data_IF_376181850736
#
_entry.id   IF_376181850736
#
_cell.length_a   1.000
_cell.length_b   1.000
_cell.length_c   1.000
_cell.angle_alpha   90.00
_cell.angle_beta   90.00
_cell.angle_gamma   90.00
#
_symmetry.space_group_name_H-M   'P 1'
#
loop_
_entity.id
_entity.type
_entity.pdbx_description
1 polymer ?
#
# COMPACT_ATOMS: atom_id res chain seq x y z
N UNK A 1 1.40 3.95 -5.98
CA UNK A 1 1.11 3.50 -4.42
C UNK A 1 1.39 4.20 -2.89
N UNK A 2 2.17 5.24 -3.08
CA UNK A 2 1.76 6.05 -1.82
C UNK A 2 0.77 6.97 -1.89
N UNK A 3 0.24 7.40 -3.28
CA UNK A 3 -1.29 8.46 -2.80
C UNK A 3 -2.43 7.51 -2.81
N UNK A 4 -2.39 6.52 -3.27
CA UNK A 4 -3.40 5.30 -2.88
C UNK A 4 -3.57 5.07 -1.52
N UNK A 5 -2.00 4.98 -0.87
CA UNK A 5 -2.04 4.57 0.46
C UNK A 5 -2.85 5.90 1.79
N UNK A 6 -2.69 6.94 0.94
CA UNK A 6 -3.21 8.43 1.48
C UNK A 6 -4.52 8.18 1.53
N UNK A 7 -4.96 8.02 0.39
CA UNK A 7 -6.16 8.24 -0.14
C UNK A 7 -6.79 7.10 0.64
N UNK A 8 -6.53 6.08 0.88
CA UNK A 8 -6.97 4.52 1.49
C UNK A 8 -7.58 4.70 2.85
N UNK A 9 -6.24 5.19 3.79
CA UNK A 9 -6.12 5.87 5.18
C UNK A 9 -7.03 7.18 5.42
N UNK A 10 -7.49 7.55 4.65
CA UNK A 10 -8.15 9.03 4.50
C UNK A 10 -9.35 8.23 4.78
N UNK A 11 -10.04 7.51 3.94
CA UNK A 11 -11.20 6.48 4.03
C UNK A 11 -11.56 6.10 5.09
N UNK A 12 -10.51 5.24 5.95
CA UNK A 12 -10.66 4.61 7.08
C UNK A 12 -11.22 5.88 8.19
N UNK A 13 -10.13 6.81 8.19
CA UNK A 13 -10.31 7.60 9.22
C UNK A 13 -11.78 8.44 9.39
N UNK A 14 -11.80 8.33 8.23
CA UNK A 14 -13.65 8.91 7.65
C UNK A 14 -14.43 8.06 8.19
N UNK A 15 -14.60 6.63 7.64
CA UNK A 15 -15.81 5.67 8.25
C UNK A 15 -15.45 5.45 9.76
N UNK A 16 -14.49 5.62 10.65
CA UNK A 16 -14.29 5.43 11.96
C UNK A 16 -14.87 6.81 12.84
N UNK A 17 -14.77 7.97 12.02
CA UNK A 17 -15.09 9.18 12.58
C UNK A 17 -16.60 8.93 12.44
N UNK A 18 -17.62 8.64 11.27
CA UNK A 18 -19.28 8.02 10.90
C UNK A 18 -19.26 7.35 11.88
N UNK A 19 -18.46 6.53 12.63
CA UNK A 19 -18.97 4.93 13.34
C UNK A 19 -19.49 3.87 12.66
N UNK A 20 -19.09 3.84 11.52
CA UNK A 20 -19.71 2.59 10.73
C UNK A 20 -18.23 1.91 10.40
N UNK A 21 -17.21 1.74 11.67
CA UNK A 21 -16.21 0.82 11.66
C UNK A 21 -15.42 0.90 12.89
N UNK A 22 -15.22 -0.19 13.84
CA UNK A 22 -14.61 -0.04 14.82
C UNK A 22 -13.07 0.68 15.01
N UNK A 23 -12.61 0.77 16.29
CA UNK A 23 -11.31 0.99 16.28
C UNK A 23 -10.31 -0.36 15.92
N UNK A 24 -10.73 -1.33 16.34
CA UNK A 24 -10.48 -2.43 15.69
C UNK A 24 -10.45 -3.04 14.70
N UNK A 25 -11.07 -2.80 13.76
CA UNK A 25 -11.45 -3.07 12.25
C UNK A 25 -10.45 -1.61 11.21
N UNK A 26 -10.60 -0.41 12.29
CA UNK A 26 -9.67 0.65 11.61
C UNK A 26 -7.87 0.06 11.83
N UNK A 27 -7.42 -0.08 12.76
CA UNK A 27 -6.32 -0.79 12.96
C UNK A 27 -6.00 -1.98 11.86
N UNK A 28 -7.23 -3.16 11.57
CA UNK A 28 -6.30 -3.49 10.87
C UNK A 28 -6.90 -3.79 9.22
N UNK A 29 -7.34 -2.40 9.14
CA UNK A 29 -7.48 -1.66 7.71
C UNK A 29 -6.36 -1.16 7.54
N UNK A 30 -5.90 -0.50 8.04
CA UNK A 30 -4.49 -0.27 7.92
C UNK A 30 -3.06 -0.68 7.75
N UNK A 31 -3.24 -2.10 8.49
CA UNK A 31 -2.06 -2.77 8.86
C UNK A 31 -2.09 -3.96 7.07
N UNK A 32 -3.54 -3.53 6.71
CA UNK A 32 -4.01 -4.61 5.31
C UNK A 32 -2.87 -3.71 4.12
N UNK A 33 -3.85 -2.72 4.88
CA UNK A 33 -3.41 -1.56 3.42
C UNK A 33 -1.40 -1.56 3.42
N UNK A 34 -0.76 -1.47 5.11
CA UNK A 34 0.93 -0.96 4.88
C UNK A 34 1.27 -2.42 4.21
N UNK A 35 0.75 -3.71 4.23
CA UNK A 35 1.10 -4.81 3.85
C UNK A 35 0.92 -5.01 2.21
N UNK A 36 -0.17 -4.42 2.04
CA UNK A 36 0.00 -4.37 0.28
C UNK A 36 0.52 -3.36 -0.09
N UNK A 37 0.80 -2.31 0.12
CA UNK A 37 1.82 -0.91 0.28
C UNK A 37 3.01 -1.95 -0.40
N UNK A 38 3.84 -2.54 0.95
CA UNK A 38 4.72 -3.00 1.21
C UNK A 38 5.53 -3.62 -0.34
N UNK A 39 4.25 -4.82 -0.48
CA UNK A 39 3.95 -5.63 -1.53
C UNK A 39 4.67 -5.25 -3.09
N UNK A 40 3.29 -4.42 -2.72
CA UNK A 40 3.54 -3.26 -4.35
C UNK A 40 4.78 -2.83 -4.62
N UNK A 41 5.11 -2.16 -4.12
CA UNK A 41 6.55 -1.68 -3.70
C UNK A 41 7.33 -2.81 -4.01
N UNK A 42 7.90 -3.80 -3.45
CA UNK A 42 8.82 -4.44 -3.29
C UNK A 42 8.68 -5.39 -5.30
N UNK A 43 7.65 -5.55 -5.81
CA UNK A 43 7.30 -5.93 -7.13
C UNK A 43 7.90 -4.75 -8.00
N UNK A 44 7.37 -3.40 -8.24
CA UNK A 44 7.74 -3.00 -9.02
C UNK A 44 9.63 -2.61 -8.57
N UNK A 45 10.71 -2.41 -7.71
CA UNK A 45 11.78 -2.79 -7.32
C UNK A 45 12.16 -3.77 -7.98
N UNK A 46 11.65 -4.97 -7.61
CA UNK A 46 12.06 -6.13 -8.57
C UNK A 46 12.24 -6.00 -10.37
N UNK A 47 10.86 -5.63 -10.30
CA UNK A 47 10.75 -4.99 -11.97
C UNK A 47 11.57 -4.38 -12.81
N UNK A 48 11.57 -3.48 -11.70
CA UNK A 48 13.14 -2.38 -12.63
C UNK A 48 14.37 -3.20 -11.97
N UNK A 49 14.73 -3.54 -11.18
CA UNK A 49 15.80 -4.60 -11.16
C UNK A 49 15.99 -5.47 -12.39
N UNK A 50 14.71 -5.97 -12.66
CA UNK A 50 15.57 -7.18 -13.80
C UNK A 50 15.63 -6.45 -14.87
N UNK A 51 14.82 -5.38 -15.41
CA UNK A 51 14.92 -4.95 -16.39
C UNK A 51 16.07 -3.82 -16.45
N UNK A 52 16.83 -3.15 -15.45
CA UNK A 52 18.08 -3.03 -15.54
C UNK A 52 19.09 -3.99 -15.75
N UNK A 53 19.13 -5.11 -15.54
CA UNK A 53 19.67 -6.19 -15.70
C UNK A 53 19.79 -6.47 -17.30
N UNK A 54 18.60 -6.72 -18.10
CA UNK A 54 18.46 -7.31 -19.47
C UNK A 54 19.23 -5.88 -20.23
N UNK A 55 19.20 -4.84 -20.22
CA UNK A 55 19.95 -3.80 -20.46
C UNK A 55 21.23 -3.70 -20.29
N UNK A 56 21.83 -4.03 -19.08
CA UNK A 56 23.07 -4.22 -19.09
C UNK A 56 23.72 -5.43 -19.86
N UNK A 57 23.00 -6.41 -19.97
CA UNK A 57 23.35 -7.49 -20.91
C UNK A 57 23.59 -6.97 -22.05
N UNK A 58 25.12 -6.62 -22.79
CA UNK A 58 25.31 -6.56 -24.02
C UNK A 58 26.29 -7.41 -24.25
#
# INVERSE_FOLDING_TARGET
IRNIRRDANSDIKELLKEKEISEDESRAGEENIQTLTNEFIKKVDNMLSDKETELMEV
#
